data_IF_461322426180
#
_entry.id   IF_461322426180
#
_cell.length_a   1.000
_cell.length_b   1.000
_cell.length_c   1.000
_cell.angle_alpha   90.00
_cell.angle_beta   90.00
_cell.angle_gamma   90.00
#
_symmetry.space_group_name_H-M   'P 1'
#
loop_
_entity.id
_entity.type
_entity.pdbx_description
1 polymer ?
#
# COMPACT_ATOMS: atom_id res chain seq x y z
N UNK A 1 -9.58 12.56 -10.58
CA UNK A 1 -7.82 11.80 -10.25
C UNK A 1 -8.47 10.22 -9.65
N UNK A 2 -8.01 9.55 -10.50
CA UNK A 2 -7.86 8.01 -10.14
C UNK A 2 -6.96 8.17 -8.36
N UNK A 3 -7.79 7.35 -7.27
CA UNK A 3 -7.34 7.60 -6.12
C UNK A 3 -6.78 6.05 -5.44
N UNK A 4 -6.41 5.69 -4.90
CA UNK A 4 -5.25 4.56 -4.79
C UNK A 4 -5.56 4.09 -3.26
N UNK A 5 -6.27 2.59 -2.82
CA UNK A 5 -6.63 2.43 -1.65
C UNK A 5 -5.67 0.86 -1.44
N UNK A 6 -6.05 0.20 -0.27
CA UNK A 6 -5.21 -0.91 0.48
C UNK A 6 -6.31 -1.34 -0.67
N UNK A 7 -5.68 -3.32 -1.41
CA UNK A 7 -6.63 -4.05 -2.17
C UNK A 7 -7.77 -4.77 -1.09
N UNK A 8 -8.99 -5.41 -1.59
CA UNK A 8 -9.49 -6.10 -0.16
C UNK A 8 -9.03 -7.29 0.39
N UNK A 9 -8.82 -6.88 1.99
CA UNK A 9 -8.37 -8.11 2.69
C UNK A 9 -7.01 -7.96 2.83
N UNK A 10 -6.29 -6.58 2.42
CA UNK A 10 -4.81 -6.04 2.38
C UNK A 10 -4.60 -5.13 4.05
N UNK A 11 -4.32 -5.19 4.66
CA UNK A 11 -4.13 -4.39 6.26
C UNK A 11 -2.58 -4.10 5.96
N UNK A 12 -2.48 -2.55 6.33
CA UNK A 12 -1.02 -2.25 6.55
C UNK A 12 -0.79 -1.84 7.90
N UNK A 13 0.59 -2.86 8.98
CA UNK A 13 0.01 -2.83 10.44
C UNK A 13 1.79 -1.85 10.68
N UNK A 14 1.32 -0.56 11.06
CA UNK A 14 2.38 0.11 11.74
C UNK A 14 3.64 -0.54 12.36
N UNK A 15 4.85 -0.59 12.97
CA UNK A 15 5.77 -1.60 13.75
C UNK A 15 5.63 0.03 14.48
N UNK A 16 6.30 -0.72 16.12
CA UNK A 16 6.89 -0.31 16.79
C UNK A 16 8.12 0.69 17.00
N UNK A 17 9.16 0.27 16.10
CA UNK A 17 10.18 0.89 15.84
C UNK A 17 10.25 1.79 14.63
N UNK A 18 9.10 1.94 13.79
CA UNK A 18 9.38 2.44 12.67
C UNK A 18 9.42 1.52 11.45
N UNK A 19 8.56 1.65 9.98
CA UNK A 19 8.04 0.57 9.16
C UNK A 19 7.12 0.06 9.35
N UNK A 20 6.46 -0.75 8.60
CA UNK A 20 5.04 -1.43 8.82
C UNK A 20 5.19 -2.97 8.08
N UNK A 21 3.94 -3.05 8.19
CA UNK A 21 3.70 -4.77 7.53
C UNK A 21 2.35 -4.57 6.50
N UNK A 22 2.40 -4.82 5.66
CA UNK A 22 1.41 -5.64 4.35
C UNK A 22 0.95 -6.71 5.02
N UNK A 23 0.20 -7.25 5.28
CA UNK A 23 -1.24 -8.29 5.23
C UNK A 23 -1.93 -8.74 4.37
N UNK A 24 -1.78 -9.90 4.03
CA UNK A 24 -3.16 -10.28 2.82
C UNK A 24 -3.48 -11.20 3.68
N UNK A 25 -4.71 -11.36 4.38
CA UNK A 25 -5.38 -11.95 5.19
C UNK A 25 -6.38 -13.37 4.61
N UNK A 26 -6.30 -13.38 3.41
CA UNK A 26 -6.79 -14.85 2.66
C UNK A 26 -5.02 -15.77 1.99
N UNK A 27 -4.42 -14.95 1.31
CA UNK A 27 -2.72 -15.57 0.92
C UNK A 27 -2.10 -15.87 1.85
N UNK A 28 -2.37 -15.48 3.27
CA UNK A 28 -1.02 -14.89 4.15
C UNK A 28 0.23 -14.51 3.63
N UNK A 29 -0.25 -13.81 2.60
CA UNK A 29 1.17 -13.18 1.95
C UNK A 29 1.36 -11.87 2.82
N UNK A 30 2.92 -11.65 2.96
CA UNK A 30 3.33 -10.54 3.92
C UNK A 30 4.63 -9.88 2.95
N UNK A 31 4.32 -8.93 3.62
CA UNK A 31 5.64 -8.28 3.07
C UNK A 31 5.93 -7.03 4.03
N UNK A 32 7.59 -6.79 4.16
CA UNK A 32 7.61 -5.64 5.35
C UNK A 32 8.65 -4.54 4.35
N UNK A 33 7.96 -3.27 5.11
CA UNK A 33 8.23 -2.11 5.02
C UNK A 33 8.86 -1.37 5.83
N UNK A 34 10.02 -0.70 5.38
CA UNK A 34 10.86 0.13 6.06
C UNK A 34 10.06 1.28 6.42
N UNK A 35 10.34 2.06 7.26
CA UNK A 35 10.21 3.87 7.39
C UNK A 35 9.84 4.45 6.04
N UNK A 36 10.58 4.40 4.83
CA UNK A 36 10.84 5.33 4.38
C UNK A 36 9.41 4.69 2.96
N UNK A 37 9.42 3.49 3.06
CA UNK A 37 8.26 2.67 2.33
C UNK A 37 6.53 3.12 3.00
N UNK A 38 7.14 3.05 4.75
CA UNK A 38 6.04 2.92 5.20
C UNK A 38 5.10 4.47 4.99
N UNK A 39 6.16 5.65 4.48
CA UNK A 39 5.80 6.95 4.57
C UNK A 39 5.07 7.30 3.00
N UNK A 40 6.04 6.24 2.04
CA UNK A 40 5.59 7.02 0.98
C UNK A 40 4.20 6.14 0.41
N UNK A 41 4.24 4.68 1.07
CA UNK A 41 2.53 4.37 1.21
C UNK A 41 1.48 5.14 1.75
N UNK A 42 1.82 5.67 2.73
CA UNK A 42 0.51 6.45 3.91
C UNK A 42 0.41 7.81 2.78
N UNK A 43 1.57 8.64 1.89
CA UNK A 43 1.23 9.57 1.35
C UNK A 43 0.18 8.95 0.06
N UNK A 44 1.16 8.25 -0.58
CA UNK A 44 0.28 7.24 -1.65
C UNK A 44 -1.24 6.96 -1.56
N UNK A 45 -1.56 6.60 -0.33
CA UNK A 45 -2.95 6.20 0.22
C UNK A 45 -3.74 7.56 0.31
N UNK A 46 -3.23 8.43 1.10
CA UNK A 46 -4.03 10.02 1.27
C UNK A 46 -4.24 10.82 -0.13
N UNK A 47 -2.71 10.41 -0.97
CA UNK A 47 -2.94 11.62 -2.01
C UNK A 47 -3.15 11.21 -3.56
N UNK A 48 -3.31 9.39 -3.51
CA UNK A 48 -4.01 8.81 -4.75
C UNK A 48 -2.89 9.14 -5.79
N UNK A 49 -1.37 9.36 -5.89
CA UNK A 49 -0.69 9.85 -6.74
C UNK A 49 -0.12 8.55 -7.09
N UNK A 50 -0.44 7.48 -8.32
CA UNK A 50 0.14 6.29 -8.31
C UNK A 50 1.51 6.73 -9.35
N UNK A 51 1.96 7.69 -9.47
CA UNK A 51 3.42 8.07 -9.95
C UNK A 51 4.62 7.65 -9.14
N UNK A 52 4.98 6.72 -9.48
CA UNK A 52 6.00 6.29 -8.82
C UNK A 52 6.68 4.85 -8.57
N UNK A 53 8.17 4.46 -8.48
CA UNK A 53 8.09 2.97 -8.33
C UNK A 53 7.66 2.29 -7.73
N UNK A 54 7.59 2.78 -6.57
CA UNK A 54 6.73 1.90 -5.58
C UNK A 54 5.21 1.39 -5.77
N UNK A 55 4.56 2.72 -6.03
CA UNK A 55 3.02 2.52 -6.37
C UNK A 55 2.64 1.90 -7.43
N UNK A 56 3.66 1.46 -8.61
CA UNK A 56 3.86 0.57 -9.42
C UNK A 56 4.00 -0.50 -9.31
N UNK A 57 5.06 -1.01 -8.27
CA UNK A 57 5.51 -2.01 -7.97
C UNK A 57 4.09 -2.86 -7.22
N UNK A 58 3.07 -1.98 -6.05
CA UNK A 58 2.37 -2.02 -5.19
C UNK A 58 0.72 -2.45 -5.91
N UNK A 59 0.65 -2.01 -7.25
CA UNK A 59 -0.73 -2.33 -7.96
C UNK A 59 -0.28 -3.68 -8.26
N UNK A 60 1.37 -3.86 -8.92
CA UNK A 60 1.53 -5.20 -10.07
C UNK A 60 1.07 -6.09 -9.01
N UNK A 61 1.57 -6.41 -7.62
CA UNK A 61 1.59 -7.12 -6.99
C UNK A 61 0.16 -6.96 -6.21
N UNK A 62 -0.84 -6.60 -6.61
CA UNK A 62 -2.14 -6.43 -6.17
C UNK A 62 -1.87 -6.34 -4.29
N UNK A 63 -0.99 -5.27 -3.63
CA UNK A 63 -1.19 -4.97 -2.26
C UNK A 63 -2.40 -3.57 -2.63
N UNK A 64 -2.34 -3.01 -3.62
CA UNK A 64 -3.10 -1.72 -3.25
C UNK A 64 -4.02 -1.87 -4.67
N UNK A 65 -4.71 -1.16 -4.78
CA UNK A 65 -5.92 -1.61 -6.11
C UNK A 65 -6.57 0.41 -6.70
N UNK A 66 -6.30 0.97 -7.88
CA UNK A 66 -6.96 1.86 -8.48
C UNK A 66 -8.44 1.97 -7.89
N UNK A 67 -8.97 3.24 -7.90
CA UNK A 67 -10.13 3.61 -7.56
C UNK A 67 -10.60 4.64 -7.92
N UNK A 68 -11.10 4.24 -9.25
CA UNK A 68 -11.99 6.01 -10.13
C UNK A 68 -12.84 6.34 -9.39
N UNK A 69 -12.42 7.31 -9.07
CA UNK A 69 -13.56 8.07 -8.64
C UNK A 69 -15.06 8.53 -9.08
N UNK A 70 -15.83 7.65 -8.98
CA UNK A 70 -17.26 7.66 -9.96
C UNK A 70 -17.95 9.15 -9.42
#
# INVERSE_FOLDING_TARGET
>A
MSTVKLAPRVCLTPLPYGGAVLVNGVSLAIAECDEPQRLAINELLANGTSEGQLAQFLIATGWVVRSDAG
#
